data_IF_888422404858
#
_entry.id   IF_888422404858
#
_cell.length_a   1.000
_cell.length_b   1.000
_cell.length_c   1.000
_cell.angle_alpha   90.00
_cell.angle_beta   90.00
_cell.angle_gamma   90.00
#
_symmetry.space_group_name_H-M   'P 1'
#
loop_
_entity.id
_entity.type
_entity.pdbx_description
1 polymer ?
#
# COMPACT_ATOMS: atom_id res chain seq x y z
N UNK A 1 5.36 -23.41 -5.08
CA UNK A 1 4.73 -23.82 -3.76
C UNK A 1 2.79 -24.06 -3.81
N UNK A 2 2.56 -22.79 -5.09
CA UNK A 2 1.21 -23.03 -5.25
C UNK A 2 0.95 -23.62 -6.61
N UNK A 3 0.30 -24.64 -6.17
CA UNK A 3 0.01 -26.09 -7.13
C UNK A 3 -1.31 -24.95 -7.98
N UNK A 4 -1.96 -24.35 -7.63
CA UNK A 4 -3.06 -24.16 -8.45
C UNK A 4 -2.84 -23.41 -9.57
N UNK A 5 -1.50 -22.41 -9.80
CA UNK A 5 -0.67 -21.56 -10.91
C UNK A 5 0.51 -22.65 -11.64
N UNK A 6 1.17 -23.25 -10.93
CA UNK A 6 2.47 -23.83 -11.35
C UNK A 6 2.28 -25.09 -11.27
N UNK A 7 2.02 -26.40 -12.43
CA UNK A 7 2.47 -27.53 -12.50
C UNK A 7 4.11 -27.92 -12.09
N UNK A 8 4.44 -29.29 -11.67
CA UNK A 8 5.60 -29.34 -11.41
C UNK A 8 7.06 -29.14 -11.63
N UNK A 9 6.50 -29.35 -13.29
CA UNK A 9 7.50 -29.26 -14.15
C UNK A 9 8.11 -27.56 -14.26
N UNK A 10 6.53 -26.90 -14.89
CA UNK A 10 7.20 -25.93 -15.08
C UNK A 10 7.78 -24.58 -13.60
N UNK A 11 6.97 -25.42 -12.65
CA UNK A 11 7.58 -24.96 -11.19
C UNK A 11 9.27 -25.40 -10.70
N UNK A 12 9.67 -26.47 -11.52
CA UNK A 12 10.81 -26.40 -11.66
C UNK A 12 11.94 -25.64 -12.13
N UNK A 13 10.97 -25.43 -13.45
CA UNK A 13 12.01 -24.65 -14.89
C UNK A 13 12.43 -23.39 -14.13
N UNK A 14 11.06 -22.78 -13.40
CA UNK A 14 10.82 -20.95 -13.30
C UNK A 14 12.18 -21.05 -11.78
N UNK A 15 12.03 -22.42 -10.54
CA UNK A 15 12.60 -22.60 -10.14
C UNK A 15 14.47 -22.24 -9.84
N UNK A 16 14.91 -22.90 -10.82
CA UNK A 16 15.58 -23.30 -11.53
C UNK A 16 16.63 -21.62 -12.50
N UNK A 17 15.51 -20.86 -13.09
CA UNK A 17 15.10 -19.88 -13.85
C UNK A 17 15.94 -18.89 -12.65
N UNK A 18 14.95 -18.41 -11.72
CA UNK A 18 15.09 -17.80 -10.58
C UNK A 18 16.30 -17.80 -9.56
N UNK A 19 16.70 -19.02 -9.60
CA UNK A 19 18.07 -19.78 -8.86
C UNK A 19 19.65 -19.20 -9.11
N UNK A 20 19.10 -18.84 -10.77
CA UNK A 20 20.04 -18.38 -11.66
C UNK A 20 20.60 -17.02 -11.96
N UNK A 21 19.70 -16.31 -11.58
CA UNK A 21 19.53 -14.41 -11.31
C UNK A 21 21.01 -14.20 -10.09
N UNK A 22 21.40 -12.87 -10.67
CA UNK A 22 22.13 -12.10 -9.75
C UNK A 22 21.24 -10.85 -10.33
N UNK A 23 20.26 -10.75 -8.51
CA UNK A 23 19.58 -9.49 -8.96
C UNK A 23 20.21 -7.93 -8.34
N UNK A 24 21.36 -8.43 -7.28
CA UNK A 24 21.94 -7.69 -6.51
C UNK A 24 23.84 -7.75 -6.42
N UNK A 25 24.32 -6.86 -7.02
CA UNK A 25 25.34 -6.63 -6.99
C UNK A 25 26.31 -7.19 -5.94
N UNK A 26 27.66 -8.07 -6.00
CA UNK A 26 28.05 -8.62 -4.74
C UNK A 26 28.87 -7.06 -4.17
N UNK A 27 28.97 -5.79 -4.78
CA UNK A 27 29.71 -5.17 -4.26
C UNK A 27 28.54 -4.18 -3.38
N UNK A 28 26.82 -4.36 -3.96
CA UNK A 28 25.85 -3.44 -3.22
C UNK A 28 25.57 -4.27 -1.92
N UNK A 29 25.71 -5.46 -1.82
CA UNK A 29 25.90 -6.33 -0.21
C UNK A 29 26.98 -6.07 0.53
N UNK A 30 27.97 -5.94 0.03
CA UNK A 30 29.15 -5.61 1.17
C UNK A 30 29.13 -4.54 1.81
N UNK A 31 28.84 -3.45 0.97
CA UNK A 31 28.30 -2.39 1.78
C UNK A 31 27.34 -2.07 2.17
N UNK A 32 26.02 -3.32 1.79
CA UNK A 32 25.08 -3.23 2.73
C UNK A 32 25.29 -3.63 3.83
N UNK A 33 26.09 -4.90 4.16
CA UNK A 33 26.76 -5.60 5.00
C UNK A 33 27.55 -4.79 6.24
N UNK A 34 28.12 -3.40 5.69
CA UNK A 34 28.96 -2.37 6.26
C UNK A 34 28.00 -1.39 7.28
N UNK A 35 26.96 -1.37 6.68
CA UNK A 35 26.33 0.07 7.00
C UNK A 35 25.59 -0.90 7.90
N UNK A 36 25.04 -1.93 8.12
CA UNK A 36 24.85 -2.87 9.32
C UNK A 36 25.82 -2.87 10.05
N UNK A 37 26.93 -3.29 10.23
CA UNK A 37 28.05 -3.46 11.26
C UNK A 37 28.15 -2.34 11.69
N UNK A 38 28.42 -0.97 11.28
CA UNK A 38 29.00 -0.01 11.64
C UNK A 38 28.27 1.33 11.82
N UNK A 39 26.50 1.02 11.16
CA UNK A 39 25.94 1.77 11.97
C UNK A 39 25.37 3.11 10.66
N UNK A 40 26.34 2.90 9.98
CA UNK A 40 25.93 3.97 8.37
C UNK A 40 27.60 3.34 7.65
N UNK A 41 27.69 4.75 6.71
CA UNK A 41 28.59 4.53 5.50
C UNK A 41 28.99 6.08 5.29
N UNK A 42 29.88 5.97 5.29
CA UNK A 42 30.89 7.29 4.74
C UNK A 42 30.42 8.06 3.49
N UNK A 43 30.38 8.95 3.17
CA UNK A 43 29.93 9.20 2.20
C UNK A 43 30.02 9.30 1.25
N UNK A 44 31.46 8.65 0.66
CA UNK A 44 31.35 7.88 -1.27
C UNK A 44 30.98 6.76 -1.41
N UNK A 45 30.88 6.05 0.24
CA UNK A 45 30.45 4.54 0.09
C UNK A 45 28.93 4.69 0.29
N UNK A 46 28.29 5.71 0.76
CA UNK A 46 27.05 5.63 0.68
C UNK A 46 26.64 6.30 -0.79
N UNK A 47 27.13 7.25 -1.04
CA UNK A 47 26.88 7.59 -2.86
C UNK A 47 27.11 6.60 -3.83
N UNK A 48 27.77 5.46 -3.57
CA UNK A 48 28.10 4.14 -4.29
C UNK A 48 27.06 3.32 -4.02
N UNK A 49 27.00 2.70 -2.55
CA UNK A 49 25.65 2.06 -2.44
C UNK A 49 24.04 2.77 -2.65
N UNK A 50 24.14 3.57 -2.88
CA UNK A 50 22.92 4.43 -3.64
C UNK A 50 22.92 4.34 -5.39
N UNK A 51 23.83 4.49 -5.77
CA UNK A 51 24.47 4.48 -7.21
C UNK A 51 23.82 2.78 -7.63
N UNK A 52 24.47 1.56 -6.99
CA UNK A 52 24.44 0.40 -7.34
C UNK A 52 22.81 -0.19 -6.82
N UNK A 53 22.11 0.59 -5.72
CA UNK A 53 20.54 0.17 -5.15
C UNK A 53 19.97 0.44 -6.39
N UNK A 54 19.77 1.70 -6.52
CA UNK A 54 19.16 2.43 -7.62
C UNK A 54 19.08 1.85 -8.85
N UNK A 55 20.31 1.13 -9.39
CA UNK A 55 20.63 0.33 -10.68
C UNK A 55 19.82 -0.54 -10.66
N UNK A 56 20.31 -1.67 -9.49
CA UNK A 56 18.97 -2.48 -9.39
C UNK A 56 17.90 -2.85 -9.90
N UNK A 57 16.92 -2.11 -9.68
CA UNK A 57 15.88 -1.58 -10.26
C UNK A 57 15.50 -0.76 -11.23
N UNK A 58 16.59 -0.71 -12.21
CA UNK A 58 16.69 0.17 -13.47
C UNK A 58 16.23 -1.07 -14.96
N UNK A 59 15.12 -0.56 -15.74
CA UNK A 59 15.14 -1.27 -16.93
C UNK A 59 15.97 -2.34 -17.34
N UNK A 60 16.61 -3.29 -17.21
CA UNK A 60 17.44 -4.09 -18.14
C UNK A 60 17.21 -3.95 -19.45
N UNK A 61 18.22 -3.68 -20.30
CA UNK A 61 18.28 -3.47 -21.40
C UNK A 61 18.89 -4.89 -22.17
N UNK A 62 18.87 -5.65 -21.14
CA UNK A 62 18.85 -7.32 -21.78
C UNK A 62 17.66 -8.02 -22.34
N UNK A 63 17.34 -9.07 -23.42
CA UNK A 63 16.66 -9.32 -24.16
C UNK A 63 16.18 -10.55 -23.09
N UNK A 64 14.50 -10.56 -23.40
CA UNK A 64 13.62 -11.13 -22.74
C UNK A 64 13.63 -12.35 -23.63
N UNK A 65 13.45 -13.12 -22.95
CA UNK A 65 13.20 -14.85 -23.99
C UNK A 65 11.80 -14.52 -24.13
N UNK A 66 11.56 -14.57 -25.59
CA UNK A 66 10.01 -14.79 -25.93
C UNK A 66 9.20 -16.19 -25.51
N UNK A 67 9.61 -16.89 -25.63
CA UNK A 67 9.48 -18.54 -25.80
C UNK A 67 8.86 -18.17 -24.21
N UNK A 68 10.05 -18.38 -23.28
CA UNK A 68 9.87 -18.28 -22.05
C UNK A 68 8.57 -17.26 -21.25
N UNK A 69 8.57 -15.79 -21.63
CA UNK A 69 7.88 -15.19 -21.10
C UNK A 69 6.24 -15.46 -21.71
N UNK A 70 6.01 -15.75 -22.64
CA UNK A 70 4.69 -16.06 -23.14
C UNK A 70 4.24 -17.36 -22.55
N UNK A 71 5.07 -18.61 -22.25
CA UNK A 71 4.67 -19.63 -21.03
C UNK A 71 3.84 -19.18 -19.94
N UNK A 72 4.99 -18.09 -19.28
CA UNK A 72 4.79 -17.76 -18.24
C UNK A 72 3.55 -16.44 -18.49
N UNK A 73 3.10 -16.22 -19.43
CA UNK A 73 1.95 -14.82 -18.83
C UNK A 73 0.25 -15.94 -19.27
N UNK A 74 1.09 -16.93 -20.17
CA UNK A 74 -0.16 -17.35 -20.08
C UNK A 74 -0.97 -18.55 -18.61
N UNK A 75 0.09 -18.30 -17.56
CA UNK A 75 -0.26 -18.39 -16.22
C UNK A 75 -1.26 -17.51 -15.63
N UNK A 76 0.04 -15.88 -15.61
CA UNK A 76 -0.51 -15.20 -14.67
C UNK A 76 0.68 -14.06 -15.51
N UNK A 77 0.58 -13.25 -15.96
CA UNK A 77 0.84 -11.94 -16.01
C UNK A 77 1.96 -11.30 -15.04
N UNK A 78 1.79 -11.48 -13.77
CA UNK A 78 2.77 -11.25 -12.75
C UNK A 78 3.26 -12.40 -12.86
N UNK A 79 3.13 -13.32 -13.05
CA UNK A 79 4.47 -14.51 -13.37
C UNK A 79 5.17 -14.28 -14.13
N UNK A 80 4.84 -13.76 -15.46
CA UNK A 80 5.88 -13.39 -16.23
C UNK A 80 6.78 -12.43 -16.00
N UNK A 81 6.13 -11.35 -15.22
CA UNK A 81 6.98 -9.87 -14.87
C UNK A 81 8.19 -10.62 -14.06
N UNK A 82 8.06 -11.10 -13.06
CA UNK A 82 8.71 -11.34 -12.03
C UNK A 82 9.50 -12.60 -12.73
N UNK A 83 9.27 -13.53 -13.29
CA UNK A 83 9.63 -14.97 -13.78
C UNK A 83 9.99 -15.32 -14.95
N UNK A 84 10.06 -14.29 -16.10
CA UNK A 84 10.49 -14.34 -17.27
C UNK A 84 11.40 -13.56 -17.48
N UNK A 85 12.10 -12.81 -16.58
CA UNK A 85 13.06 -11.51 -16.82
C UNK A 85 14.40 -11.72 -15.89
N UNK A 86 15.93 -11.61 -16.53
CA UNK A 86 16.99 -11.92 -15.52
C UNK A 86 16.70 -10.49 -14.65
N UNK A 87 16.10 -9.67 -14.63
CA UNK A 87 16.74 -8.89 -13.54
C UNK A 87 14.80 -8.38 -12.45
N UNK A 88 15.23 -7.55 -12.03
CA UNK A 88 13.57 -6.66 -11.19
C UNK A 88 13.78 -5.31 -12.40
N UNK A 89 12.85 -4.41 -11.59
CA UNK A 89 12.52 -3.05 -11.84
C UNK A 89 11.27 -2.55 -11.12
N UNK A 90 11.48 -1.47 -11.05
CA UNK A 90 10.45 -0.60 -10.01
C UNK A 90 8.82 -0.88 -11.02
N UNK A 91 7.91 -1.11 -10.13
CA UNK A 91 6.59 -1.54 -11.08
C UNK A 91 5.75 -0.25 -11.24
N UNK A 92 5.98 0.70 -9.92
CA UNK A 92 5.19 1.82 -10.13
C UNK A 92 5.91 3.00 -9.26
N UNK A 93 5.74 4.10 -8.92
CA UNK A 93 6.45 5.01 -7.80
C UNK A 93 5.17 5.92 -7.71
N UNK A 94 4.41 5.54 -6.34
CA UNK A 94 3.26 6.64 -6.32
C UNK A 94 3.39 7.60 -5.52
N UNK A 95 3.09 9.25 -6.16
CA UNK A 95 3.27 10.47 -5.18
C UNK A 95 2.06 10.45 -4.50
N UNK A 96 1.83 11.25 -3.41
CA UNK A 96 1.00 11.61 -2.80
C UNK A 96 0.42 12.54 -3.07
N UNK A 97 -1.10 12.60 -2.94
CA UNK A 97 -1.84 14.12 -3.75
C UNK A 97 -2.40 14.29 -2.52
N UNK A 98 -3.22 15.83 -2.58
CA UNK A 98 -4.21 16.05 -1.65
C UNK A 98 -5.51 15.85 -1.83
N UNK A 99 -5.89 15.90 -3.51
CA UNK A 99 -6.91 15.66 -3.87
C UNK A 99 -7.06 14.88 -5.30
N UNK A 100 -7.24 13.41 -5.19
CA UNK A 100 -7.21 12.48 -5.68
C UNK A 100 -8.38 12.72 -6.79
N UNK A 101 -9.49 13.29 -6.93
CA UNK A 101 -10.58 13.49 -7.66
C UNK A 101 -10.46 14.25 -8.68
N UNK A 102 -9.90 15.42 -8.30
CA UNK A 102 -9.43 16.47 -8.94
C UNK A 102 -8.02 15.90 -9.71
N UNK A 103 -7.36 15.57 -9.44
CA UNK A 103 -6.17 14.87 -10.16
C UNK A 103 -6.67 13.73 -11.04
N UNK A 104 -7.63 13.17 -10.71
CA UNK A 104 -8.37 12.38 -11.39
C UNK A 104 -9.06 13.07 -13.31
N UNK A 105 -9.90 13.68 -12.61
CA UNK A 105 -10.71 14.34 -13.66
C UNK A 105 -10.03 15.13 -14.77
N UNK A 106 -8.90 15.71 -14.12
CA UNK A 106 -7.36 16.70 -14.84
C UNK A 106 -6.46 15.75 -15.82
N UNK A 107 -6.14 14.49 -15.15
CA UNK A 107 -5.63 13.34 -16.15
C UNK A 107 -6.54 13.20 -17.17
N UNK A 108 -7.33 12.40 -16.78
CA UNK A 108 -8.57 12.22 -17.92
C UNK A 108 -8.61 13.61 -18.91
N UNK A 109 -8.85 14.76 -18.66
CA UNK A 109 -9.25 15.64 -19.67
C UNK A 109 -7.87 16.05 -20.24
N UNK A 110 -6.43 15.69 -20.04
CA UNK A 110 -5.40 16.24 -20.48
C UNK A 110 -5.05 14.50 -21.48
N UNK A 111 -6.23 13.51 -21.91
CA UNK A 111 -6.35 12.20 -22.66
C UNK A 111 -5.39 11.24 -22.02
N UNK A 112 -4.92 11.08 -21.02
CA UNK A 112 -4.23 9.92 -20.11
C UNK A 112 -5.83 9.16 -19.22
N UNK A 113 -5.51 7.95 -20.17
CA UNK A 113 -6.35 7.01 -19.69
C UNK A 113 -5.92 6.04 -18.24
N UNK A 114 -6.91 6.76 -17.15
CA UNK A 114 -7.33 6.36 -16.16
C UNK A 114 -8.24 5.21 -16.00
N UNK A 115 -7.48 4.53 -15.03
CA UNK A 115 -8.71 3.54 -14.83
C UNK A 115 -10.00 3.45 -13.88
N UNK A 116 -11.59 2.94 -14.65
CA UNK A 116 -12.61 3.40 -14.35
C UNK A 116 -12.99 3.82 -12.55
N UNK A 117 -12.19 3.22 -11.81
CA UNK A 117 -12.43 3.10 -10.38
C UNK A 117 -11.31 3.84 -9.19
N UNK A 118 -11.49 4.97 -8.72
CA UNK A 118 -10.62 5.32 -7.10
C UNK A 118 -11.53 4.27 -6.00
N UNK A 119 -10.00 3.54 -6.05
CA UNK A 119 -10.15 2.96 -4.89
C UNK A 119 -10.04 3.28 -3.50
N UNK A 120 -10.79 2.69 -2.66
CA UNK A 120 -10.48 2.78 -1.26
C UNK A 120 -12.09 3.62 -0.72
N UNK A 121 -12.17 4.24 0.25
CA UNK A 121 -13.08 5.09 0.91
C UNK A 121 -13.88 5.65 -0.60
N UNK A 122 -15.47 6.79 0.03
CA UNK A 122 -15.47 7.53 -1.13
C UNK A 122 -15.07 8.61 -0.33
N UNK A 123 -15.34 9.81 -1.70
CA UNK A 123 -15.18 11.31 -1.18
C UNK A 123 -16.05 11.71 -0.68
N UNK A 124 -16.55 12.30 0.55
CA UNK A 124 -17.18 12.48 1.55
C UNK A 124 -16.64 13.45 2.33
N UNK A 125 -17.38 14.30 3.03
CA UNK A 125 -17.32 15.76 4.10
C UNK A 125 -17.28 15.50 5.31
N UNK A 126 -16.42 14.31 5.82
CA UNK A 126 -15.61 14.03 6.55
C UNK A 126 -14.42 13.67 6.67
N UNK A 127 -13.57 13.34 7.92
CA UNK A 127 -11.89 12.74 7.58
C UNK A 127 -11.83 11.83 6.74
N UNK A 128 -10.88 11.79 5.60
CA UNK A 128 -10.50 10.79 4.95
C UNK A 128 -9.38 9.95 6.16
N UNK A 129 -9.87 8.26 6.11
CA UNK A 129 -9.53 7.36 6.44
C UNK A 129 -9.16 6.42 5.63
N UNK A 130 -7.77 5.76 5.93
CA UNK A 130 -6.85 4.55 5.44
C UNK A 130 -6.62 5.49 3.96
N UNK A 131 -6.53 5.46 2.83
CA UNK A 131 -5.90 6.12 1.62
C UNK A 131 -6.69 5.78 0.60
N UNK A 132 -6.87 6.49 -0.84
CA UNK A 132 -7.74 6.73 -1.86
C UNK A 132 -6.31 6.18 -2.82
N UNK A 133 -6.74 5.41 -3.87
CA UNK A 133 -5.95 5.44 -5.11
C UNK A 133 -6.20 5.26 -6.06
N UNK A 134 -5.39 5.20 -6.82
CA UNK A 134 -6.01 4.98 -8.58
C UNK A 134 -4.61 5.14 -9.36
N UNK A 135 -4.97 3.97 -10.76
CA UNK A 135 -3.71 4.33 -11.70
C UNK A 135 -4.39 4.58 -12.68
N UNK A 136 -3.18 4.54 -13.91
CA UNK A 136 -3.50 4.66 -15.29
C UNK A 136 -2.25 4.20 -16.30
N UNK A 137 -3.07 4.05 -17.37
CA UNK A 137 -2.57 2.82 -17.71
C UNK A 137 -0.75 3.22 -18.62
N UNK A 138 0.03 1.80 -17.97
CA UNK A 138 1.45 1.94 -18.97
C UNK A 138 1.50 2.05 -19.91
N UNK A 139 2.33 3.40 -20.19
CA UNK A 139 3.20 3.50 -21.69
C UNK A 139 3.72 1.83 -21.92
N UNK A 140 3.52 1.84 -23.31
CA UNK A 140 4.03 0.65 -23.74
C UNK A 140 5.67 0.70 -23.80
N UNK A 141 6.22 0.21 -23.18
CA UNK A 141 7.49 0.49 -23.48
C UNK A 141 8.79 -0.58 -24.37
N UNK A 142 9.81 -0.42 -25.27
CA UNK A 142 10.40 -1.01 -26.08
C UNK A 142 11.27 -2.02 -25.29
N UNK A 143 11.19 -2.82 -25.55
CA UNK A 143 12.54 -4.33 -25.06
C UNK A 143 12.53 -5.45 -26.24
N UNK A 144 14.03 -5.24 -25.70
CA UNK A 144 14.46 -6.55 -26.56
C UNK A 144 14.09 -7.64 -26.20
N UNK A 145 13.66 -8.83 -27.39
CA UNK A 145 13.45 -9.86 -27.21
C UNK A 145 14.00 -10.77 -27.67
N UNK A 146 14.05 -12.27 -27.14
CA UNK A 146 15.35 -13.00 -27.94
C UNK A 146 14.26 -13.98 -28.37
N UNK A 147 14.10 -14.36 -29.72
CA UNK A 147 13.10 -15.37 -30.03
C UNK A 147 14.04 -16.57 -29.93
N UNK A 148 13.59 -17.64 -30.28
CA UNK A 148 13.55 -19.10 -30.43
C UNK A 148 14.80 -19.66 -31.14
N UNK A 149 14.96 -18.83 -32.51
CA UNK A 149 15.78 -19.06 -33.37
C UNK A 149 17.19 -18.10 -33.14
N UNK A 150 17.26 -17.71 -32.24
CA UNK A 150 18.35 -16.87 -31.50
C UNK A 150 18.45 -15.44 -31.63
N UNK A 151 17.13 -14.81 -32.99
CA UNK A 151 17.68 -13.57 -33.46
C UNK A 151 16.68 -12.62 -32.13
N UNK A 152 17.28 -11.74 -32.04
CA UNK A 152 17.29 -10.26 -30.85
C UNK A 152 16.20 -9.22 -32.03
N UNK A 153 14.98 -8.90 -31.32
CA UNK A 153 14.23 -8.57 -32.00
C UNK A 153 13.34 -7.19 -31.15
N UNK A 154 13.41 -5.78 -31.51
CA UNK A 154 12.38 -5.22 -30.83
C UNK A 154 10.54 -5.45 -30.79
N UNK A 155 10.38 -5.69 -29.50
CA UNK A 155 8.62 -5.49 -29.26
C UNK A 155 8.28 -4.25 -27.89
N UNK A 156 7.08 -4.64 -27.58
CA UNK A 156 7.02 -3.69 -26.48
C UNK A 156 6.44 -4.55 -25.59
N UNK A 157 6.89 -4.23 -24.09
CA UNK A 157 6.34 -4.80 -22.78
C UNK A 157 5.16 -3.66 -21.99
N UNK A 158 4.32 -4.04 -21.42
CA UNK A 158 3.43 -3.03 -20.29
C UNK A 158 3.64 -3.78 -18.90
N UNK A 159 4.82 -3.00 -18.15
CA UNK A 159 5.33 -3.81 -17.33
C UNK A 159 5.30 -2.58 -16.26
N UNK A 160 4.91 -1.13 -16.51
CA UNK A 160 5.13 -0.18 -15.41
C UNK A 160 3.81 0.77 -15.84
N UNK A 161 2.49 0.82 -14.47
CA UNK A 161 1.98 1.60 -14.50
C UNK A 161 2.08 2.71 -13.81
N UNK A 162 1.08 3.76 -13.76
CA UNK A 162 1.65 5.19 -13.19
C UNK A 162 0.11 4.74 -11.92
N UNK A 163 0.39 5.36 -11.12
CA UNK A 163 -0.61 5.37 -9.31
C UNK A 163 0.01 6.73 -8.89
N UNK A 164 -1.30 6.80 -8.38
CA UNK A 164 -1.46 8.53 -7.35
C UNK A 164 -2.16 7.67 -6.29
N UNK A 165 -2.19 8.06 -5.08
CA UNK A 165 -2.62 8.55 -3.39
C UNK A 165 -2.81 9.29 -2.96
N UNK A 166 -4.07 9.34 -2.14
CA UNK A 166 -4.44 11.02 -1.61
C UNK A 166 -4.09 9.35 -0.19
N UNK A 167 -3.86 9.80 1.13
CA UNK A 167 -3.61 9.29 2.51
C UNK A 167 -4.29 10.16 3.50
N UNK A 168 -5.01 9.58 4.24
CA UNK A 168 -5.83 10.17 5.07
C UNK A 168 -5.54 9.91 6.63
N UNK A 169 -6.30 9.63 7.75
CA UNK A 169 -5.45 8.99 9.06
C UNK A 169 -5.81 7.53 9.06
N UNK A 170 -5.07 6.99 9.98
CA UNK A 170 -4.80 5.53 10.08
C UNK A 170 -6.08 5.07 11.09
N UNK A 171 -6.72 4.05 10.89
CA UNK A 171 -7.74 3.73 11.59
C UNK A 171 -7.54 2.57 12.99
N UNK A 172 -8.03 2.73 14.27
CA UNK A 172 -7.70 1.80 15.28
C UNK A 172 -8.35 0.49 14.58
N UNK A 173 -8.05 -0.17 15.38
CA UNK A 173 -8.83 -1.70 15.31
C UNK A 173 -10.20 -1.63 14.91
N UNK A 174 -10.89 -0.87 15.96
CA UNK A 174 -12.14 -0.61 15.91
C UNK A 174 -12.52 0.15 14.49
N UNK A 175 -11.82 1.21 14.17
CA UNK A 175 -12.11 1.96 12.93
C UNK A 175 -12.22 0.91 11.65
N UNK A 176 -10.95 0.06 11.66
CA UNK A 176 -10.99 -0.35 10.83
C UNK A 176 -11.84 -2.22 10.52
N UNK A 177 -12.88 -2.64 11.50
CA UNK A 177 -13.63 -3.19 11.81
C UNK A 177 -15.14 -2.77 11.43
N UNK A 178 -14.79 -1.06 11.59
CA UNK A 178 -16.16 -0.43 11.05
C UNK A 178 -16.00 -0.31 9.25
N UNK A 179 -15.06 0.29 9.27
CA UNK A 179 -14.99 0.62 7.36
C UNK A 179 -15.07 -0.83 6.96
N UNK A 180 -14.57 -2.16 7.40
CA UNK A 180 -14.80 -3.05 7.02
C UNK A 180 -16.36 -3.65 6.52
N UNK A 181 -16.77 -3.32 7.59
CA UNK A 181 -18.68 -3.32 7.86
C UNK A 181 -19.55 -2.45 6.74
N UNK A 182 -19.07 -1.38 6.59
CA UNK A 182 -19.63 0.00 6.07
C UNK A 182 -19.37 -0.74 4.28
N UNK A 183 -18.22 -1.62 4.11
CA UNK A 183 -17.90 -1.48 2.75
C UNK A 183 -18.58 -3.21 2.18
N UNK A 184 -19.11 -3.75 3.57
CA UNK A 184 -20.07 -4.63 3.14
C UNK A 184 -21.47 -4.45 3.03
N UNK A 185 -21.64 -3.31 4.02
CA UNK A 185 -23.29 -2.65 4.23
C UNK A 185 -23.43 -1.77 2.84
N UNK A 186 -22.56 -0.87 1.81
CA UNK A 186 -22.44 -0.55 0.61
C UNK A 186 -22.60 -1.59 -0.09
N UNK A 187 -22.31 -2.53 -0.54
CA UNK A 187 -22.28 -3.51 -1.39
C UNK A 187 -23.76 -4.37 -1.46
N UNK A 188 -24.43 -4.68 -0.05
CA UNK A 188 -25.80 -4.93 -0.06
C UNK A 188 -26.33 -3.94 -0.46
N UNK A 189 -26.14 -2.99 0.08
CA UNK A 189 -27.27 -1.63 -0.44
C UNK A 189 -27.20 -1.16 -2.01
N UNK A 190 -25.92 -1.82 -2.62
CA UNK A 190 -25.73 -1.18 -3.83
C UNK A 190 -26.38 -2.29 -5.17
N UNK A 191 -26.39 -3.35 -4.06
CA UNK A 191 -27.46 -5.10 -5.10
C UNK A 191 -28.67 -4.84 -5.48
N UNK A 192 -29.64 -3.83 -3.79
CA UNK A 192 -30.64 -3.83 -4.23
C UNK A 192 -31.14 -2.52 -4.75
N UNK A 193 -30.25 -1.57 -4.95
CA UNK A 193 -30.31 -0.36 -5.45
C UNK A 193 -29.70 0.18 -7.10
N UNK A 194 -29.97 -0.88 -7.65
CA UNK A 194 -29.06 -0.34 -9.30
C UNK A 194 -29.41 0.32 -9.80
N UNK A 195 -29.84 0.93 -9.48
CA UNK A 195 -30.56 2.67 -10.65
C UNK A 195 -30.10 3.52 -9.64
N UNK A 196 -28.72 3.46 -8.68
CA UNK A 196 -28.08 4.51 -8.49
C UNK A 196 -26.84 4.04 -8.62
N UNK A 197 -25.34 5.26 -8.90
CA UNK A 197 -24.22 4.65 -8.90
C UNK A 197 -23.55 4.44 -7.49
N UNK A 198 -22.73 3.30 -7.49
CA UNK A 198 -22.17 2.79 -6.25
C UNK A 198 -21.69 3.12 -5.34
N UNK A 199 -21.03 4.48 -6.04
CA UNK A 199 -20.28 5.66 -5.55
C UNK A 199 -21.19 6.07 -4.38
N UNK A 200 -22.08 6.73 -4.71
CA UNK A 200 -23.31 7.40 -4.38
C UNK A 200 -23.55 6.71 -3.08
N UNK A 201 -24.11 5.66 -3.41
CA UNK A 201 -24.71 4.45 -2.29
C UNK A 201 -23.63 4.14 -0.94
N UNK A 202 -22.07 4.25 -1.78
CA UNK A 202 -21.34 4.07 -0.66
C UNK A 202 -20.57 5.21 -0.03
N UNK A 203 -21.21 6.86 -0.41
CA UNK A 203 -20.79 8.09 -0.08
C UNK A 203 -22.35 8.13 1.08
N UNK A 204 -23.22 7.46 1.10
CA UNK A 204 -24.31 7.71 1.71
C UNK A 204 -23.96 6.69 3.15
N UNK A 205 -23.96 5.64 2.79
CA UNK A 205 -23.17 4.92 4.09
C UNK A 205 -22.13 5.82 5.03
N UNK A 206 -21.21 5.98 4.41
CA UNK A 206 -20.05 6.28 4.93
C UNK A 206 -20.86 7.88 5.80
N UNK A 207 -21.67 8.86 5.10
CA UNK A 207 -21.94 9.94 5.99
C UNK A 207 -23.37 9.47 7.31
N UNK A 208 -23.98 8.15 7.05
CA UNK A 208 -25.02 7.33 8.48
C UNK A 208 -24.20 7.27 9.42
N UNK A 209 -22.85 6.90 9.04
CA UNK A 209 -22.27 6.20 10.29
C UNK A 209 -20.95 6.45 10.36
N UNK A 210 -19.82 7.32 10.32
CA UNK A 210 -18.52 7.47 10.53
C UNK A 210 -18.93 9.42 11.26
N UNK A 211 -18.35 9.56 12.03
CA UNK A 211 -17.95 10.90 12.75
C UNK A 211 -17.86 11.75 11.44
N UNK A 212 -18.31 13.37 11.56
CA UNK A 212 -18.00 14.43 10.61
C UNK A 212 -16.51 14.93 10.89
N UNK A 213 -15.99 14.48 11.61
CA UNK A 213 -14.95 15.79 12.51
C UNK A 213 -13.90 14.88 13.11
N UNK A 214 -12.43 15.31 12.82
CA UNK A 214 -11.42 14.52 13.50
C UNK A 214 -11.83 13.97 15.03
N UNK A 215 -11.91 15.61 15.71
CA UNK A 215 -12.36 15.30 16.80
C UNK A 215 -13.30 14.22 17.44
N UNK A 216 -14.43 13.76 16.86
CA UNK A 216 -15.70 12.93 17.10
C UNK A 216 -14.83 12.06 16.31
N UNK A 217 -14.21 11.76 16.04
CA UNK A 217 -13.43 10.31 15.14
C UNK A 217 -12.18 10.21 16.64
N UNK A 218 -11.57 10.78 17.07
CA UNK A 218 -10.58 10.76 18.48
C UNK A 218 -11.40 10.38 19.40
N UNK A 219 -12.53 11.02 19.34
CA UNK A 219 -13.87 10.61 20.67
C UNK A 219 -14.04 9.02 20.54
N UNK A 220 -14.42 8.77 19.23
CA UNK A 220 -15.15 6.94 19.34
C UNK A 220 -14.27 6.27 19.20
N UNK A 221 -12.55 6.85 19.91
CA UNK A 221 -11.63 5.85 18.90
C UNK A 221 -10.99 4.80 17.96
N UNK A 222 -12.27 5.83 16.75
CA UNK A 222 -11.90 5.00 15.57
C UNK A 222 -10.54 5.26 14.51
N UNK A 223 -10.06 6.11 14.48
CA UNK A 223 -8.59 6.90 14.57
C UNK A 223 -7.42 6.83 15.23
N UNK A 224 -5.93 6.79 14.78
CA UNK A 224 -5.20 6.99 16.23
C UNK A 224 -4.90 8.47 15.33
N UNK A 225 -4.52 9.63 16.65
CA UNK A 225 -4.39 10.92 16.96
C UNK A 225 -3.36 11.02 17.83
N UNK A 226 -2.63 12.21 17.23
CA UNK A 226 -1.41 12.91 18.38
C UNK A 226 -2.68 14.11 18.81
N UNK A 227 -1.77 14.58 19.95
CA UNK A 227 -2.72 15.30 20.88
C UNK A 227 -1.50 16.15 21.65
N UNK A 228 -1.76 17.76 21.51
CA UNK A 228 -1.28 18.90 21.86
C UNK A 228 -2.36 19.60 22.91
N UNK A 229 -1.46 19.74 23.85
CA UNK A 229 -1.99 20.85 25.17
C UNK A 229 -2.55 22.01 24.55
N UNK A 230 -3.54 22.55 24.50
CA UNK A 230 -3.88 24.05 24.13
C UNK A 230 -3.48 25.07 24.59
N UNK A 231 -2.91 26.11 23.90
CA UNK A 231 -2.36 27.45 24.53
C UNK A 231 -3.59 28.30 25.04
N UNK A 232 -4.99 28.09 24.60
CA UNK A 232 -5.70 28.70 25.12
C UNK A 232 -6.76 27.31 25.52
N UNK A 233 -6.57 26.62 26.54
CA UNK A 233 -6.87 25.80 27.31
C UNK A 233 -7.92 26.50 28.54
N UNK A 234 -8.89 25.94 28.95
CA UNK A 234 -9.20 26.24 30.14
C UNK A 234 -8.37 26.74 31.16
N UNK A 235 -8.91 26.91 32.22
CA UNK A 235 -8.41 27.43 33.51
C UNK A 235 -9.23 26.09 34.22
N UNK A 236 -7.98 25.72 35.89
CA UNK A 236 -8.56 25.11 36.64
C UNK A 236 -8.24 23.40 36.78
N UNK A 237 -8.93 22.67 37.39
CA UNK A 237 -8.15 21.61 37.10
C UNK A 237 -8.82 20.64 35.51
N UNK A 238 -7.58 20.45 35.54
CA UNK A 238 -7.78 19.20 34.16
C UNK A 238 -8.20 17.97 33.99
N UNK A 239 -9.28 17.31 33.31
CA UNK A 239 -9.91 16.25 33.75
C UNK A 239 -9.03 14.95 33.01
N UNK A 240 -9.04 13.73 33.61
CA UNK A 240 -8.39 12.75 33.34
C UNK A 240 -8.26 11.81 32.55
N UNK A 241 -9.54 12.14 31.56
CA UNK A 241 -10.23 11.45 30.66
C UNK A 241 -10.09 12.15 29.23
N UNK A 242 -9.67 11.35 28.09
CA UNK A 242 -9.49 12.33 26.67
C UNK A 242 -10.43 12.56 25.99
N UNK A 243 -11.48 11.87 26.19
CA UNK A 243 -13.26 12.31 25.65
C UNK A 243 -13.50 14.47 26.26
N UNK A 244 -13.12 14.26 27.78
CA UNK A 244 -13.48 15.33 29.08
C UNK A 244 -12.21 16.50 28.10
N UNK A 245 -11.16 16.44 27.75
CA UNK A 245 -10.26 16.96 27.83
C UNK A 245 -10.50 17.60 26.29
N UNK A 246 -11.05 16.42 24.73
CA UNK A 246 -11.64 16.77 23.37
C UNK A 246 -12.81 17.95 24.11
N UNK A 247 -13.96 17.62 24.86
CA UNK A 247 -15.21 18.27 24.61
C UNK A 247 -14.87 19.58 25.45
N UNK A 248 -14.28 19.46 26.57
CA UNK A 248 -14.10 20.78 26.94
C UNK A 248 -12.40 22.05 26.37
N UNK A 249 -12.39 21.29 25.45
CA UNK A 249 -11.16 22.15 24.75
C UNK A 249 -9.77 22.49 25.09
N UNK A 250 -9.28 21.56 26.31
CA UNK A 250 -8.06 21.28 26.38
C UNK A 250 -7.02 21.13 25.78
N UNK A 251 -7.20 20.23 24.57
CA UNK A 251 -6.27 19.32 23.64
C UNK A 251 -6.72 19.72 22.82
N UNK A 252 -5.69 19.89 21.62
CA UNK A 252 -5.88 20.00 20.31
C UNK A 252 -5.78 18.39 19.29
N UNK A 253 -6.25 18.29 18.25
CA UNK A 253 -5.78 16.67 17.43
C UNK A 253 -5.35 16.88 16.41
N UNK A 254 -4.45 16.06 16.22
CA UNK A 254 -3.64 16.13 14.94
C UNK A 254 -3.52 14.86 14.26
N UNK A 255 -4.50 14.50 13.19
CA UNK A 255 -4.63 12.94 12.18
C UNK A 255 -3.28 12.52 12.14
N UNK A 256 -2.52 10.60 12.74
CA UNK A 256 -2.04 9.98 12.31
C UNK A 256 -2.34 9.53 11.01
N UNK A 257 -1.20 10.04 10.16
CA UNK A 257 -1.11 9.45 8.74
C UNK A 257 -1.34 8.16 8.65
N UNK A 258 -2.38 7.23 7.79
CA UNK A 258 -2.14 6.07 7.45
C UNK A 258 -0.59 5.78 6.74
N UNK A 259 0.39 5.46 6.72
CA UNK A 259 1.42 5.00 6.29
C UNK A 259 1.54 3.91 5.26
N UNK A 260 0.76 2.89 5.57
CA UNK A 260 0.41 1.58 4.92
C UNK A 260 -0.29 1.22 3.69
N UNK A 261 -0.85 0.26 3.35
CA UNK A 261 -1.64 -0.24 1.87
C UNK A 261 -2.62 -1.04 2.20
N UNK A 262 -4.15 -0.45 1.33
CA UNK A 262 -5.34 -0.93 1.67
C UNK A 262 -4.98 -2.97 1.26
N UNK A 263 -5.41 -3.47 2.26
CA UNK A 263 -5.57 -5.22 2.34
C UNK A 263 -6.07 -5.94 0.92
N UNK A 264 -6.79 -5.28 -0.41
CA UNK A 264 -7.63 -5.91 -1.46
C UNK A 264 -6.74 -5.43 -2.73
N UNK A 265 -6.40 -4.10 -2.27
CA UNK A 265 -5.84 -3.01 -4.21
C UNK A 265 -4.96 -3.43 -4.42
N UNK A 266 -3.80 -3.96 -4.18
CA UNK A 266 -2.47 -4.25 -4.15
C UNK A 266 -2.55 -5.26 -5.50
N UNK A 267 -2.69 -6.36 -5.33
CA UNK A 267 -3.38 -7.38 -6.29
C UNK A 267 -4.57 -7.28 -7.34
N UNK A 268 -5.35 -6.32 -7.20
CA UNK A 268 -6.36 -5.78 -8.30
C UNK A 268 -5.97 -5.27 -8.82
N UNK A 269 -5.04 -4.31 -8.87
CA UNK A 269 -4.75 -3.13 -9.78
C UNK A 269 -3.89 -3.80 -10.61
N UNK A 270 -2.68 -4.83 -9.77
CA UNK A 270 -2.04 -5.31 -10.52
C UNK A 270 -2.37 -6.14 -11.29
N UNK A 271 -3.76 -7.49 -11.31
CA UNK A 271 -4.08 -7.87 -12.21
C UNK A 271 -5.02 -7.03 -13.52
N UNK A 272 -5.88 -6.27 -12.54
CA UNK A 272 -6.45 -4.87 -13.67
C UNK A 272 -5.86 -4.49 -14.98
N UNK A 273 -4.73 -3.89 -14.23
CA UNK A 273 -3.61 -3.50 -15.24
C UNK A 273 -2.74 -4.31 -16.28
N UNK A 274 -2.68 -5.79 -15.81
CA UNK A 274 -1.80 -6.19 -16.65
C UNK A 274 -2.77 -7.07 -17.86
N UNK A 275 -2.77 -7.67 -19.01
CA UNK A 275 -3.45 -8.11 -19.86
C UNK A 275 -3.93 -9.39 -19.70
N UNK A 276 -5.30 -10.23 -18.66
CA UNK A 276 -5.54 -11.20 -18.74
C UNK A 276 -5.93 -11.85 -17.46
N UNK A 277 -6.89 -12.63 -17.47
CA UNK A 277 -7.76 -13.59 -16.47
C UNK A 277 -6.67 -14.51 -15.73
N UNK A 278 -6.06 -14.47 -14.52
CA UNK A 278 -5.50 -15.44 -14.17
C UNK A 278 -5.90 -16.89 -13.73
N UNK A 279 -5.29 -18.02 -14.91
CA UNK A 279 -5.45 -19.41 -15.04
C UNK A 279 -5.92 -20.27 -13.38
N UNK A 280 -6.14 -20.00 -11.93
CA UNK A 280 -5.85 -20.14 -11.27
C UNK A 280 -6.84 -21.74 -11.35
N UNK A 281 -6.19 -22.67 -11.16
CA UNK A 281 -6.80 -24.13 -10.57
C UNK A 281 -7.59 -23.99 -8.67
N UNK A 282 -9.10 -23.97 -9.40
CA UNK A 282 -10.12 -23.68 -8.48
C UNK A 282 -9.89 -25.20 -7.48
N UNK A 283 -9.57 -26.38 -8.41
CA UNK A 283 -9.21 -27.71 -7.09
C UNK A 283 -8.39 -28.08 -6.19
N UNK A 284 -7.05 -26.90 -6.13
CA UNK A 284 -5.96 -27.25 -5.54
C UNK A 284 -5.86 -26.14 -4.52
N UNK A 285 -5.38 -26.59 -3.31
CA UNK A 285 -5.04 -25.99 -2.17
C UNK A 285 -3.94 -24.31 -2.24
N UNK A 286 -4.84 -23.54 -1.45
CA UNK A 286 -4.07 -22.04 -1.09
C UNK A 286 -2.87 -22.39 0.04
N UNK A 287 -1.73 -22.14 -0.58
CA UNK A 287 -0.63 -21.80 1.00
C UNK A 287 -1.54 -20.78 1.70
N UNK A 288 -1.28 -21.16 3.03
CA UNK A 288 -1.26 -19.05 3.76
C UNK A 288 -0.31 -18.88 3.46
N UNK A 289 -0.21 -17.28 3.23
CA UNK A 289 0.78 -16.36 3.33
C UNK A 289 0.86 -15.26 4.12
N UNK A 290 0.55 -15.74 5.63
CA UNK A 290 0.45 -14.72 6.45
C UNK A 290 1.37 -13.76 6.68
N UNK A 291 1.31 -13.04 7.97
CA UNK A 291 2.79 -12.18 8.71
C UNK A 291 3.90 -13.19 9.39
N UNK A 292 3.76 -14.60 9.69
CA UNK A 292 4.26 -15.26 10.55
C UNK A 292 5.25 -15.50 9.42
N UNK A 293 4.76 -16.54 8.28
CA UNK A 293 5.11 -17.11 7.06
C UNK A 293 5.50 -15.99 6.57
N UNK A 294 5.32 -14.51 6.08
CA UNK A 294 6.16 -14.06 5.75
C UNK A 294 7.67 -13.42 6.58
N UNK A 295 7.43 -13.04 7.71
CA UNK A 295 8.32 -12.63 8.99
C UNK A 295 9.40 -14.33 8.94
N UNK A 296 9.18 -15.50 8.72
CA UNK A 296 9.83 -16.15 8.72
C UNK A 296 10.93 -16.51 7.25
N UNK A 297 10.18 -15.99 6.18
CA UNK A 297 11.15 -15.93 4.74
C UNK A 297 12.19 -14.77 5.44
N UNK A 298 11.99 -13.46 5.40
CA UNK A 298 12.46 -12.41 5.50
C UNK A 298 13.71 -12.74 6.99
N UNK A 299 13.39 -13.57 7.44
CA UNK A 299 14.37 -13.74 8.77
C UNK A 299 14.48 -12.81 9.62
N UNK A 300 13.10 -11.79 9.65
CA UNK A 300 12.65 -10.95 11.10
C UNK A 300 11.38 -11.08 10.90
N UNK A 301 10.54 -10.29 11.93
CA UNK A 301 9.59 -9.95 12.70
C UNK A 301 8.97 -8.77 11.69
N UNK A 302 7.94 -9.19 11.12
CA UNK A 302 7.05 -8.08 10.38
C UNK A 302 6.87 -7.57 11.27
N UNK A 303 6.37 -6.07 11.12
CA UNK A 303 6.02 -5.49 12.77
C UNK A 303 4.34 -5.03 12.07
N UNK A 304 3.42 -4.70 13.18
CA UNK A 304 2.31 -4.59 12.93
C UNK A 304 2.41 -2.74 13.42
N UNK A 305 2.00 -2.36 12.37
CA UNK A 305 1.55 -1.18 11.70
C UNK A 305 0.72 -0.53 13.04
N UNK A 306 -0.67 -1.59 13.37
CA UNK A 306 -1.22 -0.57 14.55
C UNK A 306 -0.47 -0.39 15.94
N UNK A 307 0.33 -1.31 16.49
CA UNK A 307 1.65 -1.01 17.59
C UNK A 307 2.43 0.21 16.58
N UNK A 308 2.53 0.90 16.07
CA UNK A 308 3.74 1.72 15.26
C UNK A 308 2.49 3.13 15.61
N UNK A 309 1.31 3.13 15.18
CA UNK A 309 0.42 3.80 15.06
C UNK A 309 -0.12 4.25 16.88
N UNK A 310 -0.55 3.27 17.09
CA UNK A 310 -0.62 3.19 18.94
C UNK A 310 0.43 3.80 19.70
N UNK A 311 1.54 3.49 19.50
CA UNK A 311 2.97 4.15 19.78
C UNK A 311 3.10 5.48 19.77
N UNK A 312 2.67 6.16 18.80
CA UNK A 312 2.64 7.54 18.19
C UNK A 312 1.95 8.41 19.42
N UNK A 313 0.10 7.54 19.08
CA UNK A 313 -0.92 8.36 20.34
C UNK A 313 -0.44 8.58 21.56
N UNK A 314 0.34 7.05 21.86
CA UNK A 314 0.56 7.14 23.48
C UNK A 314 1.83 7.80 23.98
N UNK A 315 2.50 8.24 23.02
CA UNK A 315 3.65 8.68 23.09
C UNK A 315 2.86 10.69 23.35
N UNK A 316 1.81 11.06 22.34
CA UNK A 316 1.66 12.19 22.38
C UNK A 316 0.48 12.53 24.06
N UNK A 317 0.01 11.55 24.09
CA UNK A 317 -1.10 11.67 25.44
C UNK A 317 0.23 11.62 26.85
N UNK A 318 0.81 10.77 26.76
CA UNK A 318 2.24 10.45 27.77
C UNK A 318 3.00 12.30 28.35
N UNK A 319 3.15 12.90 26.80
CA UNK A 319 3.41 14.64 26.58
C UNK A 319 2.45 15.76 27.15
N UNK A 320 1.14 15.50 27.09
CA UNK A 320 -0.03 16.07 27.54
C UNK A 320 -0.48 15.44 28.91
N UNK A 321 -0.28 14.53 29.56
CA UNK A 321 -0.67 13.90 30.95
C UNK A 321 0.61 15.13 31.47
N UNK A 322 2.14 14.74 31.25
CA UNK A 322 2.58 15.09 31.54
C UNK A 322 2.71 16.78 32.17
N UNK A 323 2.20 17.53 30.60
CA UNK A 323 2.02 19.00 30.37
C UNK A 323 1.09 19.38 31.68
N UNK A 324 -0.01 18.92 32.05
CA UNK A 324 -1.51 19.08 32.37
C UNK A 324 -1.13 18.13 34.16
N UNK A 325 0.12 17.85 34.47
CA UNK A 325 0.35 17.12 35.84
C UNK A 325 -0.56 15.91 36.25
N UNK A 326 -0.81 15.10 35.09
CA UNK A 326 -1.58 14.10 35.60
C UNK A 326 -1.18 12.59 35.52
N UNK A 327 -1.34 11.54 36.20
CA UNK A 327 -0.81 10.85 36.14
C UNK A 327 -0.62 9.75 34.95
N UNK A 328 -2.12 9.60 34.14
CA UNK A 328 -2.47 9.38 32.99
C UNK A 328 -3.73 9.92 32.56
N UNK A 329 -3.99 9.65 31.13
CA UNK A 329 -5.33 9.92 30.16
C UNK A 329 -5.72 9.15 30.24
N UNK A 330 -7.21 8.61 30.18
CA UNK A 330 -8.10 7.35 30.20
C UNK A 330 -8.91 7.41 28.35
N UNK A 331 -8.00 6.47 27.78
CA UNK A 331 -8.67 6.40 26.57
C UNK A 331 -10.45 6.30 26.73
N UNK A 332 -11.18 6.35 25.75
CA UNK A 332 -12.50 5.90 24.98
C UNK A 332 -12.37 4.01 25.44
N UNK A 333 -13.31 3.71 25.98
CA UNK A 333 -13.52 2.35 26.61
C UNK A 333 -14.41 1.33 25.10
#
# INVERSE_FOLDING_TARGET
>A
EDERFFVEDLSRRLLDFLGSRTLFPHELLALADTAERDGGLEQGAADRFLELATSAFALSPDPVDRGWYAELERVSSVAADIGGVGSTHINHLTPRVLDIDELYRRMGAHGIEMIDQIQGPPRWDGPDILLRQTSFRALAEPRLFREGDGRVVQGDLRVRFGEVEARGVAPTPAGRRLYDRLLVEADNRSRNRPDLPREDVLRAVWEEHLPRTDVDMARSDLAYYTFAVRADRPDGAPPGDLVTLLDDGWVDVTPVVYEDFLPRSAAGIFASNLSGESSADASRTSAPRDRDWLSERIGRPVVDPDELYAHQRDASLRAVAAALGLERIALPG
#
